data_IF_370584005747
#
_entry.id   IF_370584005747
#
_cell.length_a   1.000
_cell.length_b   1.000
_cell.length_c   1.000
_cell.angle_alpha   90.00
_cell.angle_beta   90.00
_cell.angle_gamma   90.00
#
_symmetry.space_group_name_H-M   'P 1'
#
loop_
_entity.id
_entity.type
_entity.pdbx_description
1 polymer ?
#
# COMPACT_ATOMS: atom_id res chain seq x y z
N UNK A 1 80.97 -60.22 -4.31
CA UNK A 1 79.26 -60.67 -3.87
C UNK A 1 79.48 -59.44 -3.17
N UNK A 2 78.69 -58.94 -3.31
CA UNK A 2 78.71 -56.78 -2.42
C UNK A 2 77.25 -56.40 -2.01
N UNK A 3 76.43 -56.21 -1.67
CA UNK A 3 75.88 -55.40 -0.50
C UNK A 3 74.16 -55.77 -0.50
N UNK A 4 73.62 -56.09 0.77
CA UNK A 4 72.24 -55.57 1.42
C UNK A 4 71.75 -54.27 0.29
N UNK A 5 70.45 -54.47 0.27
CA UNK A 5 69.32 -53.33 0.03
C UNK A 5 68.46 -53.45 0.85
N UNK A 6 67.88 -52.39 1.82
CA UNK A 6 66.94 -52.68 2.84
C UNK A 6 65.63 -52.05 1.74
N UNK A 7 64.86 -51.86 2.60
CA UNK A 7 63.17 -51.47 2.39
C UNK A 7 62.91 -50.63 0.98
N UNK A 8 61.42 -51.09 0.83
CA UNK A 8 60.73 -49.47 0.86
C UNK A 8 59.16 -50.14 1.47
N UNK A 9 58.21 -50.30 2.31
CA UNK A 9 57.11 -49.82 2.83
C UNK A 9 56.38 -48.66 2.20
N UNK A 10 56.47 -49.40 0.85
CA UNK A 10 55.17 -48.58 0.29
C UNK A 10 53.83 -47.79 1.06
N UNK A 11 54.16 -47.23 1.73
CA UNK A 11 52.62 -46.51 2.26
C UNK A 11 52.24 -45.75 1.35
N UNK A 12 51.50 -46.28 0.63
CA UNK A 12 50.38 -45.43 -0.39
C UNK A 12 49.99 -44.16 0.93
N UNK A 13 50.33 -43.09 0.26
CA UNK A 13 50.49 -42.13 1.30
C UNK A 13 48.78 -41.69 0.63
N UNK A 14 48.19 -41.80 1.73
CA UNK A 14 45.93 -41.87 1.35
C UNK A 14 46.13 -40.91 2.36
N UNK A 15 47.01 -39.25 2.06
CA UNK A 15 46.33 -38.27 2.99
C UNK A 15 46.17 -36.83 1.92
N UNK A 16 45.06 -36.57 1.88
CA UNK A 16 44.41 -34.96 1.14
C UNK A 16 43.53 -35.14 -0.46
N UNK A 17 42.40 -34.90 -0.07
CA UNK A 17 41.44 -34.54 -1.07
C UNK A 17 40.42 -34.68 -0.73
N UNK A 18 39.93 -34.92 0.35
CA UNK A 18 38.69 -35.25 1.00
C UNK A 18 37.94 -33.29 1.49
N UNK A 19 38.93 -32.74 2.48
CA UNK A 19 38.66 -31.74 3.23
C UNK A 19 38.21 -30.65 2.35
N UNK A 20 38.62 -30.26 1.38
CA UNK A 20 38.33 -29.17 0.11
C UNK A 20 36.97 -28.99 -0.46
N UNK A 21 36.71 -30.47 -0.70
CA UNK A 21 35.31 -30.38 -1.16
C UNK A 21 34.39 -30.15 -0.42
N UNK A 22 34.41 -30.45 0.60
CA UNK A 22 33.16 -30.54 1.73
C UNK A 22 33.05 -28.61 1.96
N UNK A 23 34.38 -28.29 1.94
CA UNK A 23 34.22 -26.55 2.70
C UNK A 23 33.91 -25.72 1.29
N UNK A 24 33.87 -25.99 0.14
CA UNK A 24 33.63 -25.70 -1.06
C UNK A 24 32.06 -25.75 -0.91
N UNK A 25 31.53 -26.72 -0.85
CA UNK A 25 30.23 -27.31 -1.25
C UNK A 25 29.25 -26.64 0.22
N UNK A 26 30.33 -26.29 1.41
CA UNK A 26 29.09 -25.26 2.49
C UNK A 26 29.46 -23.76 1.75
N UNK A 27 30.10 -23.92 1.59
CA UNK A 27 30.37 -22.26 0.99
C UNK A 27 29.28 -21.84 -0.15
N UNK A 28 29.05 -22.70 -1.01
CA UNK A 28 28.34 -22.90 -1.95
C UNK A 28 26.82 -22.96 -1.28
N UNK A 29 26.22 -23.72 -0.16
CA UNK A 29 25.05 -23.71 0.28
C UNK A 29 24.55 -22.53 1.44
N UNK A 30 25.68 -22.17 1.64
CA UNK A 30 25.44 -20.82 2.79
C UNK A 30 25.25 -19.28 1.63
N UNK A 31 26.00 -19.00 0.83
CA UNK A 31 26.20 -18.26 -0.59
C UNK A 31 24.15 -18.26 -0.82
N UNK A 32 24.22 -19.51 -1.20
CA UNK A 32 22.93 -19.77 -1.45
C UNK A 32 21.43 -19.33 -0.89
N UNK A 33 21.62 -19.93 0.80
CA UNK A 33 21.15 -19.24 1.75
C UNK A 33 21.20 -18.00 2.31
N UNK A 34 21.80 -17.13 2.31
CA UNK A 34 22.13 -15.65 2.04
C UNK A 34 20.81 -14.85 1.11
N UNK A 35 21.33 -15.53 -0.36
CA UNK A 35 20.75 -15.08 -1.74
C UNK A 35 19.53 -14.72 -1.37
N UNK A 36 18.89 -16.30 -0.94
CA UNK A 36 17.47 -16.75 -0.33
C UNK A 36 16.99 -15.68 0.49
N UNK A 37 17.30 -15.87 1.22
CA UNK A 37 17.06 -14.60 2.64
C UNK A 37 16.92 -13.60 2.23
N UNK A 38 17.94 -12.65 1.60
CA UNK A 38 17.96 -11.45 0.92
C UNK A 38 16.34 -11.38 0.32
N UNK A 39 16.65 -12.12 -1.11
CA UNK A 39 15.34 -11.90 -1.55
C UNK A 39 14.14 -11.90 -1.26
N UNK A 40 13.77 -12.89 -0.08
CA UNK A 40 12.51 -13.02 0.65
C UNK A 40 12.34 -12.14 1.81
N UNK A 41 13.52 -11.44 2.54
CA UNK A 41 13.04 -9.92 2.82
C UNK A 41 12.53 -8.71 2.56
N UNK A 42 13.78 -8.20 1.00
CA UNK A 42 13.14 -7.43 -0.26
C UNK A 42 11.85 -7.59 -0.50
N UNK A 43 11.79 -8.59 -0.74
CA UNK A 43 10.18 -9.33 -0.92
C UNK A 43 9.28 -8.77 0.00
N UNK A 44 9.47 -8.89 1.59
CA UNK A 44 8.44 -8.39 2.48
C UNK A 44 8.38 -6.97 2.72
N UNK A 45 9.83 -6.40 2.84
CA UNK A 45 9.68 -4.81 2.71
C UNK A 45 9.33 -4.25 1.80
N UNK A 46 9.30 -4.43 0.56
CA UNK A 46 8.09 -3.94 -0.77
C UNK A 46 6.91 -3.77 -0.60
N UNK A 47 6.25 -5.66 0.28
CA UNK A 47 4.72 -5.68 0.22
C UNK A 47 4.50 -4.56 1.09
N UNK A 48 5.65 -4.57 2.50
CA UNK A 48 5.39 -3.86 3.87
C UNK A 48 5.15 -2.30 2.81
N UNK A 49 6.02 -1.80 2.48
CA UNK A 49 6.15 -0.53 1.81
C UNK A 49 4.57 -0.31 1.26
N UNK A 50 4.27 -1.11 0.19
CA UNK A 50 2.99 -1.50 -0.35
C UNK A 50 1.86 -0.74 0.65
N UNK A 51 1.84 -1.86 1.38
CA UNK A 51 0.28 -1.50 2.68
C UNK A 51 0.56 -0.48 2.96
N UNK A 52 1.70 0.35 3.24
CA UNK A 52 1.79 1.61 4.38
C UNK A 52 1.17 2.84 3.45
N UNK A 53 1.38 3.01 1.77
CA UNK A 53 1.17 3.69 1.00
C UNK A 53 -0.68 3.49 1.33
N UNK A 54 -1.12 2.49 0.74
CA UNK A 54 -2.14 2.13 0.77
C UNK A 54 -2.93 2.66 1.94
N UNK A 55 -2.95 2.34 3.00
CA UNK A 55 -3.23 2.97 4.56
C UNK A 55 -3.43 4.54 4.77
N UNK A 56 -1.91 4.78 4.38
CA UNK A 56 -1.78 6.27 4.01
C UNK A 56 -2.72 7.20 3.49
N UNK A 57 -3.05 6.64 2.13
CA UNK A 57 -3.57 7.46 1.32
C UNK A 57 -5.02 7.50 1.57
N UNK A 58 -5.63 6.19 2.35
CA UNK A 58 -7.30 5.80 2.59
C UNK A 58 -7.37 6.72 3.79
N UNK A 59 -6.89 6.51 4.47
CA UNK A 59 -7.03 7.32 5.57
C UNK A 59 -6.88 8.97 5.26
N UNK A 60 -5.94 9.62 4.89
CA UNK A 60 -5.74 10.78 4.40
C UNK A 60 -7.24 11.01 3.93
N UNK A 61 -7.48 10.15 2.61
CA UNK A 61 -8.85 10.71 2.08
C UNK A 61 -9.92 10.14 2.95
N UNK A 62 -10.23 9.71 4.44
CA UNK A 62 -11.29 9.38 5.29
C UNK A 62 -11.36 10.93 5.84
N UNK A 63 -9.62 11.29 6.38
CA UNK A 63 -9.89 12.22 7.09
C UNK A 63 -10.68 13.77 6.20
N UNK A 64 -9.76 13.54 4.61
CA UNK A 64 -10.64 14.78 3.92
C UNK A 64 -11.95 14.60 3.79
N UNK A 65 -12.35 13.72 3.81
CA UNK A 65 -13.96 13.65 3.82
C UNK A 65 -14.62 14.39 4.96
N UNK A 66 -14.16 13.68 6.29
CA UNK A 66 -14.83 13.86 7.41
C UNK A 66 -14.33 15.29 8.15
N UNK A 67 -13.29 16.00 7.64
CA UNK A 67 -13.31 17.32 7.33
C UNK A 67 -14.06 18.24 6.61
N UNK A 68 -14.23 17.73 5.67
CA UNK A 68 -15.69 18.61 4.76
C UNK A 68 -16.56 18.56 5.23
N UNK A 69 -16.81 17.35 5.55
CA UNK A 69 -18.37 17.25 6.69
C UNK A 69 -18.58 18.33 7.75
N UNK A 70 -17.30 17.98 8.56
CA UNK A 70 -17.85 18.95 9.78
C UNK A 70 -17.57 20.61 9.46
N UNK A 71 -16.29 21.15 8.36
CA UNK A 71 -16.82 22.15 7.65
C UNK A 71 -18.05 22.79 7.65
N UNK A 72 -18.92 21.92 6.58
CA UNK A 72 -20.38 21.91 6.25
C UNK A 72 -20.99 22.48 6.87
N UNK A 73 -20.75 21.56 8.78
CA UNK A 73 -21.68 21.98 9.93
C UNK A 73 -21.47 23.56 10.33
N UNK A 74 -20.22 23.97 10.26
CA UNK A 74 -19.89 25.27 10.84
C UNK A 74 -20.50 26.40 10.02
N UNK A 75 -20.46 26.32 8.94
CA UNK A 75 -20.07 27.27 7.85
C UNK A 75 -19.20 27.14 7.00
N UNK A 76 -20.27 26.64 5.65
CA UNK A 76 -19.48 26.06 4.66
C UNK A 76 -18.45 27.07 3.72
N UNK A 77 -17.71 26.15 3.38
CA UNK A 77 -16.41 27.09 2.24
C UNK A 77 -16.63 26.94 0.89
N UNK A 78 -16.62 28.00 -0.33
CA UNK A 78 -16.53 27.65 -1.45
C UNK A 78 -16.99 28.85 -1.85
N UNK A 79 -17.01 29.12 -3.33
CA UNK A 79 -16.92 30.23 -4.11
C UNK A 79 -17.77 30.17 -4.87
N UNK A 80 -18.86 31.34 -5.37
CA UNK A 80 -20.20 31.05 -6.23
C UNK A 80 -20.15 30.50 -7.30
N UNK A 81 -19.36 30.24 -8.07
CA UNK A 81 -19.27 28.98 -9.24
C UNK A 81 -19.17 27.62 -9.20
N UNK A 82 -19.17 27.26 -7.27
CA UNK A 82 -19.17 25.50 -7.49
C UNK A 82 -19.70 25.52 -6.02
N UNK A 83 -20.35 24.57 -6.15
CA UNK A 83 -21.13 24.07 -5.12
C UNK A 83 -20.46 24.21 -3.02
N UNK A 84 -20.69 24.61 -2.64
CA UNK A 84 -20.01 24.93 -0.95
C UNK A 84 -19.45 23.13 -0.73
N UNK A 85 -19.14 22.89 0.15
CA UNK A 85 -18.94 21.73 0.77
C UNK A 85 -19.09 20.48 -0.37
N UNK A 86 -18.69 20.10 -1.32
CA UNK A 86 -18.89 19.55 -2.28
C UNK A 86 -17.00 18.48 -2.58
N UNK A 87 -16.82 17.41 -2.50
CA UNK A 87 -15.79 16.33 -2.83
C UNK A 87 -16.03 16.05 -4.19
N UNK A 88 -15.19 16.39 -5.12
CA UNK A 88 -15.52 15.70 -6.55
C UNK A 88 -14.19 14.54 -6.32
N UNK A 89 -14.97 13.63 -6.85
CA UNK A 89 -14.07 11.89 -6.75
C UNK A 89 -14.02 11.48 -8.23
N UNK A 90 -12.88 11.38 -8.93
CA UNK A 90 -12.18 10.91 -10.29
C UNK A 90 -12.60 9.66 -9.83
N UNK A 91 -11.54 8.31 -10.95
CA UNK A 91 -10.78 7.16 -10.84
C UNK A 91 -9.29 7.63 -10.29
N UNK A 92 -9.41 8.54 -10.66
CA UNK A 92 -7.39 9.16 -10.33
C UNK A 92 -7.02 9.85 -9.38
N UNK A 93 -7.89 10.89 -8.67
CA UNK A 93 -8.26 11.82 -8.14
C UNK A 93 -9.40 12.46 -7.39
N UNK A 94 -8.97 13.34 -6.41
CA UNK A 94 -10.41 13.85 -5.93
C UNK A 94 -10.36 15.22 -5.03
N UNK A 95 -10.84 16.06 -5.94
CA UNK A 95 -10.71 17.57 -5.53
C UNK A 95 -11.72 18.03 -3.96
N UNK A 96 -10.73 19.03 -3.27
CA UNK A 96 -11.88 19.60 -2.65
C UNK A 96 -11.56 21.10 -2.09
N UNK A 97 -12.52 21.83 -1.71
CA UNK A 97 -12.85 22.86 -1.77
C UNK A 97 -12.42 23.44 -0.54
N UNK A 98 -11.62 23.10 0.63
CA UNK A 98 -11.63 22.95 1.94
C UNK A 98 -11.37 24.86 2.40
N UNK A 99 -10.26 24.90 1.39
CA UNK A 99 -9.90 26.33 1.79
C UNK A 99 -9.83 27.36 0.16
N UNK A 100 -11.10 26.78 -0.34
CA UNK A 100 -11.36 28.21 -1.71
C UNK A 100 -11.41 29.16 -1.44
N UNK A 101 -11.46 29.87 -0.57
CA UNK A 101 -11.20 31.04 -0.30
C UNK A 101 -9.92 31.83 -0.21
N UNK A 102 -9.12 30.74 0.63
CA UNK A 102 -7.64 31.15 0.89
C UNK A 102 -6.38 30.70 -0.17
N UNK A 103 -7.12 29.54 -0.51
CA UNK A 103 -5.77 28.70 -1.49
C UNK A 103 -6.30 28.34 -2.77
N UNK A 104 -7.70 28.28 -3.08
CA UNK A 104 -8.38 27.61 -4.21
C UNK A 104 -8.21 26.43 -4.11
N UNK A 105 -9.17 25.63 -5.09
CA UNK A 105 -8.99 23.88 -5.47
C UNK A 105 -7.95 23.57 -5.06
N UNK A 106 -8.02 22.46 -4.38
CA UNK A 106 -7.13 21.29 -3.92
C UNK A 106 -7.50 20.40 -4.61
N UNK A 107 -6.49 19.65 -5.78
CA UNK A 107 -6.72 18.15 -6.41
C UNK A 107 -5.45 17.39 -5.92
N UNK A 108 -5.59 16.43 -5.51
CA UNK A 108 -4.99 15.40 -4.85
C UNK A 108 -4.98 13.94 -5.77
N UNK A 109 -4.37 13.47 -6.19
CA UNK A 109 -3.85 12.29 -6.69
C UNK A 109 -3.84 10.55 -6.64
N UNK A 110 -4.71 10.03 -6.65
CA UNK A 110 -4.16 8.84 -5.98
C UNK A 110 -3.20 7.99 -6.36
N UNK A 111 -2.00 7.51 -5.96
CA UNK A 111 -1.28 6.57 -6.90
C UNK A 111 -1.56 5.82 -7.98
N UNK A 112 -0.79 5.32 -9.21
CA UNK A 112 -1.44 4.86 -10.11
C UNK A 112 -1.99 3.25 -10.12
N UNK A 113 -1.43 2.53 -8.81
CA UNK A 113 -2.22 1.82 -8.68
C UNK A 113 -3.20 1.23 -8.00
N UNK A 114 -3.50 2.51 -7.79
CA UNK A 114 -4.96 3.05 -6.82
C UNK A 114 -6.31 3.39 -7.87
N UNK A 115 -7.24 3.41 -6.90
CA UNK A 115 -8.86 3.81 -7.93
C UNK A 115 -9.43 4.49 -7.50
N UNK A 116 -9.89 5.64 -7.09
CA UNK A 116 -11.49 5.50 -6.55
C UNK A 116 -12.56 5.03 -7.56
N UNK A 117 -13.69 5.16 -6.90
CA UNK A 117 -14.95 4.74 -7.13
C UNK A 117 -15.73 5.67 -6.28
N UNK A 118 -16.66 6.10 -6.87
CA UNK A 118 -17.54 7.07 -6.51
C UNK A 118 -18.96 6.59 -6.73
N UNK A 119 -19.69 5.76 -5.83
CA UNK A 119 -20.71 5.19 -5.70
C UNK A 119 -21.97 5.98 -4.82
N UNK A 120 -22.23 7.40 -5.41
CA UNK A 120 -23.05 8.56 -5.48
C UNK A 120 -24.44 8.16 -6.60
N UNK A 121 -25.23 8.97 -6.55
CA UNK A 121 -26.24 9.43 -7.63
C UNK A 121 -25.36 10.10 -8.93
N UNK A 122 -24.76 11.30 -8.56
CA UNK A 122 -23.98 11.97 -9.45
C UNK A 122 -22.81 11.36 -10.25
N UNK A 123 -22.08 10.26 -9.44
CA UNK A 123 -21.44 10.19 -9.52
C UNK A 123 -19.96 10.40 -9.66
N UNK A 124 -20.12 11.13 -9.60
CA UNK A 124 -18.32 12.14 -10.20
C UNK A 124 -18.65 13.60 -8.98
N UNK A 125 -19.31 14.32 -7.93
CA UNK A 125 -19.55 14.93 -6.91
C UNK A 125 -20.39 14.41 -5.90
N UNK A 126 -19.95 14.92 -4.40
CA UNK A 126 -20.78 14.55 -3.35
C UNK A 126 -20.72 15.68 -2.56
N UNK A 127 -21.59 15.99 -2.32
CA UNK A 127 -22.30 17.12 -1.05
C UNK A 127 -22.15 16.19 0.27
N UNK A 128 -21.31 17.01 0.86
CA UNK A 128 -21.28 16.48 2.45
C UNK A 128 -21.71 17.35 3.61
N UNK A 129 -22.11 18.09 2.90
CA UNK A 129 -23.16 18.69 4.12
C UNK A 129 -24.53 18.59 4.70
N UNK A 130 -25.24 17.65 4.64
CA UNK A 130 -26.20 17.40 5.09
C UNK A 130 -25.85 16.74 6.74
N UNK A 131 -26.96 17.08 7.56
CA UNK A 131 -26.82 16.27 9.18
C UNK A 131 -27.82 15.57 9.52
N UNK A 132 -29.12 15.04 9.04
CA UNK A 132 -29.59 14.16 8.66
C UNK A 132 -29.32 13.02 7.68
N UNK A 133 -27.98 12.96 7.19
CA UNK A 133 -27.08 11.73 6.33
C UNK A 133 -27.76 12.05 4.97
N UNK A 134 -26.33 11.46 4.50
CA UNK A 134 -26.02 11.58 2.78
C UNK A 134 -27.18 10.61 1.92
N UNK A 135 -28.51 11.75 1.48
CA UNK A 135 -29.48 10.47 0.03
C UNK A 135 -28.87 10.76 -0.85
N UNK A 136 -27.47 11.63 -1.40
CA UNK A 136 -27.53 11.29 -2.86
C UNK A 136 -25.98 10.32 -2.62
N UNK A 137 -24.92 9.99 -1.42
CA UNK A 137 -23.97 9.34 -1.71
C UNK A 137 -24.23 7.76 -0.39
N UNK A 138 -23.82 6.97 -1.47
CA UNK A 138 -23.96 5.49 -1.10
C UNK A 138 -22.36 4.64 -0.42
N UNK A 139 -21.64 5.34 -1.06
CA UNK A 139 -20.56 4.86 -1.08
C UNK A 139 -18.89 5.26 -1.29
N UNK A 140 -17.74 5.41 -0.98
CA UNK A 140 -16.81 5.54 -1.46
C UNK A 140 -16.11 4.41 -1.35
N UNK A 141 -15.31 4.23 -2.64
CA UNK A 141 -14.22 2.62 -2.32
C UNK A 141 -12.90 2.93 -3.57
N UNK A 142 -11.41 2.55 -2.74
CA UNK A 142 -10.64 2.85 -2.78
C UNK A 142 -9.83 1.43 -3.05
N UNK A 143 -9.47 1.43 -3.81
CA UNK A 143 -9.13 -0.33 -4.84
C UNK A 143 -7.56 -0.18 -4.90
N UNK A 144 -6.56 -1.11 -4.40
CA UNK A 144 -5.01 -1.33 -5.07
C UNK A 144 -5.04 -2.29 -5.50
N UNK A 145 -4.90 -2.32 -7.25
CA UNK A 145 -4.84 -3.85 -8.15
C UNK A 145 -3.42 -4.28 -7.60
N UNK A 146 -2.50 -3.76 -6.96
CA UNK A 146 -0.87 -4.55 -6.86
C UNK A 146 -1.59 -5.18 -5.44
N UNK A 147 -2.09 -5.07 -4.83
CA UNK A 147 -2.01 -5.33 -3.33
C UNK A 147 -3.32 -6.37 -3.22
N UNK A 148 -4.33 -6.42 -4.12
CA UNK A 148 -5.79 -6.80 -4.27
C UNK A 148 -6.76 -6.42 -2.76
N UNK A 149 -6.62 -5.27 -2.99
CA UNK A 149 -6.87 -4.97 -0.92
C UNK A 149 -8.03 -3.62 -1.87
N UNK A 150 -8.88 -3.52 -0.62
CA UNK A 150 -10.12 -1.82 -0.89
C UNK A 150 -10.53 -1.94 0.50
N UNK A 151 -10.87 -0.79 0.70
CA UNK A 151 -11.78 0.10 1.67
C UNK A 151 -12.75 0.77 1.06
N UNK A 152 -13.72 0.68 1.29
CA UNK A 152 -15.43 1.30 1.17
C UNK A 152 -15.53 1.85 2.20
N UNK A 153 -15.92 3.76 2.03
CA UNK A 153 -16.43 4.09 3.24
C UNK A 153 -18.23 4.03 2.90
N UNK A 154 -18.94 3.78 3.90
CA UNK A 154 -20.30 4.17 3.71
C UNK A 154 -20.68 4.70 4.61
N UNK A 155 -21.80 5.61 3.58
CA UNK A 155 -22.47 6.78 4.43
C UNK A 155 -23.85 6.33 4.77
N UNK A 156 -24.14 7.00 6.14
CA UNK A 156 -25.44 6.77 6.62
C UNK A 156 -26.34 7.34 5.91
N UNK A 157 -27.57 6.63 5.48
CA UNK A 157 -28.61 7.53 5.08
C UNK A 157 -29.55 8.67 6.30
N UNK A 158 -29.56 8.16 7.28
CA UNK A 158 -29.90 8.97 8.53
C UNK A 158 -29.49 9.92 9.24
N UNK A 159 -28.28 9.58 9.24
CA UNK A 159 -27.24 10.05 10.17
C UNK A 159 -26.15 10.70 9.65
N UNK A 160 -25.37 11.63 10.15
CA UNK A 160 -24.24 12.00 9.82
C UNK A 160 -22.72 11.09 9.74
N UNK A 161 -22.98 9.78 10.09
CA UNK A 161 -22.10 8.74 9.93
C UNK A 161 -21.46 8.17 8.87
N UNK A 162 -19.92 7.73 9.31
CA UNK A 162 -19.53 7.33 7.80
C UNK A 162 -18.41 5.77 9.19
N UNK A 163 -19.17 4.87 7.99
CA UNK A 163 -18.52 3.76 8.73
C UNK A 163 -17.33 3.21 7.28
N UNK A 164 -16.36 2.68 7.52
CA UNK A 164 -15.96 1.45 6.93
C UNK A 164 -15.74 0.10 6.66
N UNK A 165 -15.36 -0.34 6.04
CA UNK A 165 -14.90 -1.83 5.72
C UNK A 165 -13.42 -1.92 4.75
N UNK A 166 -12.48 -2.68 5.29
CA UNK A 166 -11.55 -3.45 4.33
C UNK A 166 -12.06 -4.55 3.89
N UNK A 167 -11.54 -5.70 2.68
CA UNK A 167 -11.74 -6.44 2.32
C UNK A 167 -10.59 -6.67 1.09
N UNK A 168 -10.21 -7.71 0.12
CA UNK A 168 -9.93 -7.91 -0.25
C UNK A 168 -10.72 -8.54 -1.94
N UNK A 169 -10.10 -8.56 -2.88
CA UNK A 169 -11.44 -8.91 -4.36
C UNK A 169 -9.96 -9.83 -5.34
#
# INVERSE_FOLDING_TARGET
MKHYINNLNIYYGKNHCKGGFLLIEVLIYSTLLILLLGMAQLAISKTMSENWQFDRVSRLFYYTIKRTQLLSFNGGSGTQGRPLNTIYVSDSSYEVNLYATLWGYQEIFVPNTMKLVNNSRTKQSAYLGKYDGQSDLYSFEIYDYVLRKYRKYIFSQQTPRIRWIEGTF
#
